data_IF_449684253993
#
_entry.id   IF_449684253993
#
_cell.length_a   1.000
_cell.length_b   1.000
_cell.length_c   1.000
_cell.angle_alpha   90.00
_cell.angle_beta   90.00
_cell.angle_gamma   90.00
#
_symmetry.space_group_name_H-M   'P 1'
#
loop_
_entity.id
_entity.type
_entity.pdbx_description
1 polymer ?
#
# COMPACT_ATOMS: atom_id res chain seq x y z
N UNK A 1 8.18 33.69 -16.96
CA UNK A 1 8.32 34.04 -15.43
C UNK A 1 8.22 32.73 -15.42
N UNK A 2 9.49 32.27 -14.63
CA UNK A 2 9.67 30.75 -14.39
C UNK A 2 8.89 30.71 -12.97
N UNK A 3 8.29 30.06 -12.73
CA UNK A 3 7.35 29.32 -11.53
C UNK A 3 8.38 28.41 -11.07
N UNK A 4 9.18 28.41 -10.55
CA UNK A 4 10.28 27.76 -9.46
C UNK A 4 9.01 27.33 -8.70
N UNK A 5 8.86 25.69 -9.12
CA UNK A 5 8.18 24.84 -8.40
C UNK A 5 8.97 24.54 -7.04
N UNK A 6 8.37 25.02 -5.68
CA UNK A 6 9.76 24.22 -4.33
C UNK A 6 9.63 23.38 -4.73
N UNK A 7 11.01 22.42 -3.77
CA UNK A 7 11.19 21.08 -4.10
C UNK A 7 10.32 20.93 -2.51
N UNK A 8 9.17 19.94 -3.16
CA UNK A 8 8.44 19.07 -1.95
C UNK A 8 9.81 18.52 -1.22
N UNK A 9 9.52 19.10 0.24
CA UNK A 9 10.08 18.44 1.11
C UNK A 9 10.07 17.27 0.87
N UNK A 10 11.77 16.15 1.14
CA UNK A 10 11.92 15.01 1.59
C UNK A 10 11.83 14.90 3.20
N UNK A 11 10.15 14.82 3.66
CA UNK A 11 9.70 14.55 4.58
C UNK A 11 10.54 12.75 4.49
N UNK A 12 11.73 12.84 4.83
CA UNK A 12 12.50 11.11 5.11
C UNK A 12 11.67 10.57 6.08
N UNK A 13 10.44 11.55 6.93
CA UNK A 13 9.96 10.88 7.74
C UNK A 13 8.34 10.73 7.71
N UNK A 14 7.99 10.53 6.17
CA UNK A 14 6.36 10.31 5.48
C UNK A 14 6.07 8.82 5.92
N UNK A 15 6.88 8.20 6.73
CA UNK A 15 6.00 6.59 7.00
C UNK A 15 6.14 6.39 8.32
N UNK A 16 6.17 7.54 9.35
CA UNK A 16 5.58 7.38 10.79
C UNK A 16 6.98 6.79 11.36
N UNK A 17 6.88 6.64 12.50
CA UNK A 17 7.99 6.00 13.62
C UNK A 17 8.53 4.86 13.25
N UNK A 18 9.37 4.26 13.46
CA UNK A 18 9.70 2.69 13.26
C UNK A 18 9.18 2.23 14.57
N UNK A 19 8.51 0.74 14.33
CA UNK A 19 8.18 0.35 15.52
C UNK A 19 9.89 -0.51 16.16
N UNK A 20 9.29 -0.80 16.97
CA UNK A 20 10.69 -1.31 18.00
C UNK A 20 10.37 -2.61 17.62
N UNK A 21 11.49 -3.47 18.27
CA UNK A 21 11.23 -5.22 18.16
C UNK A 21 9.88 -5.47 19.17
N UNK A 22 9.64 -5.11 20.28
CA UNK A 22 8.90 -5.82 20.82
C UNK A 22 6.98 -5.16 20.21
N UNK A 23 7.16 -4.08 20.14
CA UNK A 23 5.84 -3.50 19.24
C UNK A 23 5.80 -4.73 17.65
N UNK A 24 6.72 -4.89 17.19
CA UNK A 24 6.30 -5.78 15.89
C UNK A 24 6.41 -7.02 16.03
N UNK A 25 7.08 -8.07 17.29
CA UNK A 25 6.81 -9.11 17.89
C UNK A 25 5.25 -9.35 18.37
N UNK A 26 4.37 -8.01 19.07
CA UNK A 26 3.28 -8.52 19.54
C UNK A 26 2.06 -7.63 18.34
N UNK A 27 2.53 -6.90 17.55
CA UNK A 27 1.65 -7.16 16.23
C UNK A 27 1.90 -7.95 15.56
N UNK A 28 2.46 -9.11 15.31
CA UNK A 28 2.64 -10.28 14.56
C UNK A 28 1.80 -11.77 15.52
N UNK A 29 2.40 -11.90 16.25
CA UNK A 29 1.29 -12.71 17.06
C UNK A 29 -0.30 -12.38 17.47
N UNK A 30 -0.64 -11.27 17.58
CA UNK A 30 -1.91 -10.71 17.50
C UNK A 30 -2.45 -11.08 15.93
N UNK A 31 -1.52 -11.11 14.97
CA UNK A 31 -2.15 -11.20 13.70
C UNK A 31 -1.83 -12.07 12.60
N UNK A 32 -1.45 -12.95 13.35
CA UNK A 32 -0.91 -14.62 13.31
C UNK A 32 -1.97 -15.58 12.48
N UNK A 33 -2.75 -15.97 13.05
CA UNK A 33 -4.17 -16.90 12.71
C UNK A 33 -4.94 -16.01 11.22
N UNK A 34 -5.06 -14.62 11.67
CA UNK A 34 -5.63 -14.19 10.62
C UNK A 34 -4.77 -14.13 9.44
N UNK A 35 -3.95 -14.20 9.37
CA UNK A 35 -3.11 -14.19 8.15
C UNK A 35 -3.18 -15.64 7.65
N UNK A 36 -2.54 -16.89 8.60
CA UNK A 36 -3.11 -18.05 8.34
C UNK A 36 -3.91 -17.82 7.59
N UNK A 37 -5.20 -17.57 7.55
CA UNK A 37 -6.67 -17.76 7.47
C UNK A 37 -6.40 -17.31 6.21
N UNK A 38 -6.03 -15.60 6.12
CA UNK A 38 -6.14 -15.24 4.88
C UNK A 38 -5.40 -15.75 3.38
N UNK A 39 -4.07 -16.24 3.96
CA UNK A 39 -2.91 -17.10 2.99
C UNK A 39 -3.47 -18.32 2.66
N UNK A 40 -4.58 -19.16 3.67
CA UNK A 40 -5.56 -20.43 3.00
C UNK A 40 -6.30 -19.92 1.70
N UNK A 41 -6.57 -19.15 2.32
CA UNK A 41 -8.51 -18.41 1.16
C UNK A 41 -7.32 -17.99 -0.54
N UNK A 42 -6.43 -17.21 -0.27
CA UNK A 42 -5.66 -16.72 -1.39
C UNK A 42 -5.01 -18.19 -2.12
N UNK A 43 -4.34 -19.03 -1.70
CA UNK A 43 -4.31 -20.39 -1.99
C UNK A 43 -5.24 -21.03 -2.63
N UNK A 44 -6.11 -21.38 -2.21
CA UNK A 44 -7.74 -21.74 -2.37
C UNK A 44 -8.41 -21.07 -3.84
N UNK A 45 -8.22 -19.87 -3.37
CA UNK A 45 -8.44 -18.91 -4.89
C UNK A 45 -7.45 -19.53 -6.25
N UNK A 46 -6.31 -19.05 -5.96
CA UNK A 46 -5.57 -19.53 -7.20
C UNK A 46 -5.65 -21.03 -7.45
N UNK A 47 -5.97 -21.64 -6.49
CA UNK A 47 -5.78 -23.37 -6.95
C UNK A 47 -7.44 -23.01 -7.97
N UNK A 48 -8.80 -22.36 -7.71
CA UNK A 48 -9.58 -22.48 -8.78
C UNK A 48 -9.35 -21.55 -10.05
N UNK A 49 -8.44 -20.69 -10.23
CA UNK A 49 -8.03 -19.66 -11.05
C UNK A 49 -8.99 -18.24 -10.40
N UNK A 50 -9.33 -18.08 -9.48
CA UNK A 50 -10.34 -17.28 -9.23
C UNK A 50 -9.11 -15.98 -8.48
N UNK A 51 -8.29 -15.44 -9.57
CA UNK A 51 -7.10 -14.40 -9.43
C UNK A 51 -7.01 -13.27 -10.06
N UNK A 52 -6.91 -12.42 -10.30
CA UNK A 52 -6.66 -11.08 -11.07
C UNK A 52 -5.33 -11.14 -11.33
N UNK A 53 -5.51 -11.20 -12.45
CA UNK A 53 -3.68 -10.50 -13.33
C UNK A 53 -3.39 -8.98 -12.63
N UNK A 54 -2.68 -8.40 -11.95
CA UNK A 54 -2.66 -7.18 -12.23
C UNK A 54 -1.39 -6.49 -12.65
N UNK A 55 -1.75 -5.55 -12.83
CA UNK A 55 0.06 -4.41 -13.92
C UNK A 55 0.44 -3.74 -13.24
N UNK A 56 1.60 -3.91 -12.31
CA UNK A 56 2.20 -3.09 -11.66
C UNK A 56 1.80 -1.48 -12.10
N UNK A 57 2.37 -1.26 -13.43
CA UNK A 57 2.47 -0.37 -14.43
C UNK A 57 0.48 0.34 -14.44
N UNK A 58 -0.45 -0.53 -14.87
CA UNK A 58 -1.80 0.07 -14.32
C UNK A 58 -2.23 0.28 -13.07
N UNK A 59 -1.72 -0.27 -11.90
CA UNK A 59 -2.44 -0.38 -10.63
C UNK A 59 -1.59 1.04 -10.16
N UNK A 60 -0.31 1.54 -10.66
CA UNK A 60 -0.02 3.27 -10.54
C UNK A 60 -0.69 4.58 -11.30
N UNK A 61 -0.99 3.93 -12.42
CA UNK A 61 -1.57 4.88 -13.77
C UNK A 61 -2.82 5.32 -12.88
N UNK A 62 -3.66 4.30 -12.30
CA UNK A 62 -4.94 4.50 -11.74
C UNK A 62 -4.70 4.93 -10.49
N UNK A 63 -3.94 5.02 -9.72
CA UNK A 63 -3.68 6.12 -8.11
C UNK A 63 -3.58 7.21 -8.55
N UNK A 64 -2.66 7.60 -9.61
CA UNK A 64 -2.42 9.07 -10.00
C UNK A 64 -3.79 9.63 -10.81
N UNK A 65 -4.08 8.88 -11.29
CA UNK A 65 -5.49 9.04 -11.73
C UNK A 65 -6.77 9.65 -10.74
N UNK A 66 -6.68 8.51 -9.46
CA UNK A 66 -7.82 8.58 -8.56
C UNK A 66 -6.91 10.26 -7.56
N UNK A 67 -5.84 10.22 -7.58
CA UNK A 67 -5.44 11.59 -6.76
C UNK A 67 -5.86 12.92 -8.01
N UNK A 68 -4.97 12.82 -9.51
CA UNK A 68 -5.51 14.07 -10.18
C UNK A 68 -7.12 14.39 -9.61
N UNK A 69 -8.15 13.36 -9.81
CA UNK A 69 -9.24 13.58 -9.71
C UNK A 69 -9.48 13.82 -8.15
N UNK A 70 -9.37 13.63 -6.97
CA UNK A 70 -9.56 14.10 -6.40
C UNK A 70 -9.17 15.65 -5.15
N UNK A 71 -7.59 16.11 -6.12
CA UNK A 71 -7.43 17.59 -6.15
C UNK A 71 -8.36 18.35 -7.38
N UNK A 72 -8.65 17.86 -8.13
CA UNK A 72 -9.74 19.19 -8.63
C UNK A 72 -11.10 19.20 -8.46
N UNK A 73 -11.40 18.37 -7.19
CA UNK A 73 -12.97 18.78 -6.11
C UNK A 73 -12.49 19.13 -5.31
N UNK A 74 -11.46 19.86 -4.75
CA UNK A 74 -10.70 20.47 -3.74
C UNK A 74 -10.86 21.71 -3.82
#
# INVERSE_FOLDING_TARGET
MNKLTQPVPEDEDDFGAELSEAELEAWFERNKEPLKDALQVARDQIARGEYAEFDIEDIIAEGRARFAASKKQA
#
